data_IF_227727496591
#
_entry.id   IF_227727496591
#
_cell.length_a   1.000
_cell.length_b   1.000
_cell.length_c   1.000
_cell.angle_alpha   90.00
_cell.angle_beta   90.00
_cell.angle_gamma   90.00
#
_symmetry.space_group_name_H-M   'P 1'
#
loop_
_entity.id
_entity.type
_entity.pdbx_description
1 polymer ?
#
# COMPACT_ATOMS: atom_id res chain seq x y z
N UNK A 1 -0.06 15.04 23.21
CA UNK A 1 -1.32 14.52 23.57
C UNK A 1 -0.83 13.45 24.27
N UNK A 2 -1.55 12.76 24.50
CA UNK A 2 -1.38 11.22 25.15
C UNK A 2 -0.98 10.33 24.57
N UNK A 3 -1.48 10.06 23.32
CA UNK A 3 -0.89 9.23 22.41
C UNK A 3 0.38 9.24 22.24
N UNK A 4 0.66 10.25 21.85
CA UNK A 4 2.48 10.56 21.80
C UNK A 4 3.10 10.43 22.52
N UNK A 5 2.69 11.04 23.79
CA UNK A 5 3.47 11.08 24.78
C UNK A 5 3.77 9.25 24.86
N UNK A 6 2.72 8.57 24.99
CA UNK A 6 3.13 6.88 25.51
C UNK A 6 4.22 6.48 24.76
N UNK A 7 4.24 6.73 23.41
CA UNK A 7 5.47 5.93 22.10
C UNK A 7 7.02 7.16 22.80
N UNK A 8 7.45 7.95 22.81
CA UNK A 8 7.86 8.96 23.29
C UNK A 8 9.05 8.08 24.45
N UNK A 9 7.99 7.91 25.51
CA UNK A 9 8.40 7.48 26.88
C UNK A 9 9.02 5.81 26.63
N UNK A 10 8.13 5.52 25.38
CA UNK A 10 7.97 4.00 25.02
C UNK A 10 9.61 3.96 24.56
N UNK A 11 9.87 4.54 23.25
CA UNK A 11 11.02 4.50 22.86
C UNK A 11 12.06 5.20 23.38
N UNK A 12 12.17 5.69 24.82
CA UNK A 12 13.47 6.66 25.81
C UNK A 12 13.30 5.13 26.54
N UNK A 13 12.51 4.29 26.98
CA UNK A 13 13.31 3.04 27.82
C UNK A 13 13.60 1.79 27.29
N UNK A 14 13.30 1.88 25.61
CA UNK A 14 13.39 1.09 24.58
C UNK A 14 14.60 1.04 23.70
N UNK A 15 15.14 2.06 23.46
CA UNK A 15 15.73 2.34 22.37
C UNK A 15 16.84 1.37 22.07
N UNK A 16 17.47 1.16 23.46
CA UNK A 16 18.73 0.17 23.39
C UNK A 16 18.44 -1.18 22.96
N UNK A 17 17.66 -1.65 23.38
CA UNK A 17 16.58 -3.12 22.75
C UNK A 17 16.23 -2.68 21.43
N UNK A 18 15.78 -1.79 20.79
CA UNK A 18 15.41 -1.61 19.59
C UNK A 18 16.81 -1.71 18.73
N UNK A 19 17.92 -0.84 19.06
CA UNK A 19 18.95 -0.59 18.36
C UNK A 19 19.87 -2.38 18.17
N UNK A 20 19.64 -2.93 19.59
CA UNK A 20 20.63 -4.31 19.70
C UNK A 20 19.62 -5.09 18.65
N UNK A 21 18.48 -5.58 18.22
CA UNK A 21 18.18 -6.13 17.47
C UNK A 21 17.08 -5.18 15.76
N UNK A 22 18.17 -4.76 15.67
CA UNK A 22 18.29 -3.71 14.31
C UNK A 22 20.42 -3.88 13.86
N UNK A 23 19.72 -3.68 12.42
CA UNK A 23 21.37 -3.21 11.32
C UNK A 23 21.63 -2.01 11.54
N UNK A 24 22.81 -1.46 11.33
CA UNK A 24 23.23 -0.66 11.30
C UNK A 24 22.84 0.72 10.87
N UNK A 25 22.52 0.68 9.09
CA UNK A 25 22.03 1.20 8.43
C UNK A 25 20.57 1.77 9.31
N UNK A 26 19.66 1.41 9.60
CA UNK A 26 18.70 1.50 10.20
C UNK A 26 18.68 2.35 11.28
N UNK A 27 19.68 1.96 12.29
CA UNK A 27 20.45 2.70 13.52
C UNK A 27 20.55 4.27 13.24
N UNK A 28 21.39 4.41 11.86
CA UNK A 28 22.13 5.21 11.74
C UNK A 28 20.60 6.33 11.63
N UNK A 29 19.63 6.70 11.18
CA UNK A 29 18.76 7.49 11.29
C UNK A 29 17.70 7.56 11.93
N UNK A 30 17.42 6.37 12.96
CA UNK A 30 17.07 6.51 14.15
C UNK A 30 16.58 7.47 15.07
N UNK A 31 17.56 7.77 15.52
CA UNK A 31 17.88 9.23 16.55
C UNK A 31 17.33 10.28 16.04
N UNK A 32 17.39 10.44 14.40
CA UNK A 32 16.52 12.02 14.25
C UNK A 32 15.24 11.54 13.58
N UNK A 33 14.62 10.43 13.61
CA UNK A 33 13.65 9.92 13.14
C UNK A 33 12.34 10.07 14.37
N UNK A 34 13.64 9.74 15.43
CA UNK A 34 12.84 10.08 16.69
C UNK A 34 12.46 11.61 17.43
N UNK A 35 13.59 12.26 16.97
CA UNK A 35 13.78 13.83 17.19
C UNK A 35 12.29 14.46 15.99
N UNK A 36 12.45 14.23 15.15
CA UNK A 36 11.66 14.46 14.17
C UNK A 36 10.15 14.07 14.27
N UNK A 37 9.57 12.97 14.52
CA UNK A 37 8.29 12.56 15.59
C UNK A 37 7.93 13.49 17.05
N UNK A 38 8.69 13.21 17.50
CA UNK A 38 8.66 14.60 19.03
C UNK A 38 8.49 15.82 18.65
N UNK A 39 9.35 16.27 17.49
CA UNK A 39 8.76 17.76 16.70
C UNK A 39 7.45 17.83 16.61
N UNK A 40 7.30 16.96 15.55
CA UNK A 40 6.11 17.12 14.59
C UNK A 40 4.84 16.16 15.91
N UNK A 41 4.71 15.32 16.54
CA UNK A 41 3.47 14.89 17.21
C UNK A 41 2.70 14.05 16.04
N UNK A 42 1.54 13.27 16.39
CA UNK A 42 0.59 12.74 15.47
C UNK A 42 0.05 13.96 14.93
N UNK A 43 -0.24 13.74 13.28
CA UNK A 43 -0.85 15.06 12.87
C UNK A 43 -2.49 14.64 12.99
N UNK A 44 -2.94 15.85 13.13
CA UNK A 44 -4.75 15.84 13.67
C UNK A 44 -5.24 16.17 12.51
N UNK A 45 -6.53 16.07 12.23
CA UNK A 45 -7.29 16.51 11.34
C UNK A 45 -6.86 18.19 10.71
N UNK A 46 -6.45 18.77 11.34
CA UNK A 46 -6.48 20.01 10.93
C UNK A 46 -5.09 20.51 9.58
N UNK A 47 -4.32 19.08 9.50
CA UNK A 47 -3.23 18.39 8.79
C UNK A 47 -3.91 18.69 7.76
N UNK A 48 -3.86 18.95 6.13
CA UNK A 48 -4.43 18.95 4.82
C UNK A 48 -4.57 17.27 4.69
N UNK A 49 -3.78 16.59 4.54
CA UNK A 49 -3.37 15.54 4.19
C UNK A 49 -3.75 14.56 5.55
N UNK A 50 -4.19 14.85 6.15
CA UNK A 50 -4.85 13.91 7.60
C UNK A 50 -6.05 13.99 8.16
N UNK A 51 -6.92 14.84 7.36
CA UNK A 51 -8.10 16.12 7.34
C UNK A 51 -9.59 14.39 7.64
N UNK A 52 -9.26 13.66 6.79
CA UNK A 52 -10.52 12.25 6.55
C UNK A 52 -10.06 11.26 7.76
N UNK A 53 -8.55 11.19 8.39
CA UNK A 53 -8.55 10.14 9.41
C UNK A 53 -7.85 10.70 11.05
N UNK A 54 -8.42 10.14 11.69
CA UNK A 54 -8.15 10.13 12.98
C UNK A 54 -7.26 10.25 13.66
N UNK A 55 -5.52 9.81 12.90
CA UNK A 55 -4.09 9.43 13.48
C UNK A 55 -4.21 9.33 15.07
N UNK A 56 -4.05 10.40 15.80
CA UNK A 56 -4.22 10.26 17.51
C UNK A 56 -5.14 9.35 18.04
N UNK A 57 -6.59 8.85 17.46
CA UNK A 57 -7.51 7.94 17.82
C UNK A 57 -6.92 6.39 17.86
N UNK A 58 -6.56 6.37 16.38
CA UNK A 58 -6.11 5.35 15.95
C UNK A 58 -4.74 4.76 16.47
N UNK A 59 -3.75 5.54 17.10
CA UNK A 59 -2.70 5.11 17.89
C UNK A 59 -2.96 4.85 19.44
N UNK A 60 -3.98 5.77 19.78
CA UNK A 60 -4.06 5.91 20.66
C UNK A 60 -4.18 3.92 22.38
N UNK A 61 -5.00 3.32 21.32
CA UNK A 61 -4.92 2.05 22.37
C UNK A 61 -3.32 1.11 22.71
N UNK A 62 -3.09 1.06 23.67
CA UNK A 62 -2.37 0.36 24.37
C UNK A 62 -2.07 -0.95 23.08
N UNK A 63 -1.24 -1.00 22.50
CA UNK A 63 -0.26 -1.92 21.56
C UNK A 63 0.78 -2.62 22.62
N UNK A 64 1.16 -4.37 22.34
CA UNK A 64 2.02 -5.20 22.26
C UNK A 64 3.01 -4.39 20.88
N UNK A 65 4.15 -4.67 21.52
CA UNK A 65 5.58 -4.29 20.20
C UNK A 65 6.54 -5.64 20.69
N UNK A 66 6.89 -6.32 19.62
CA UNK A 66 7.79 -7.38 19.52
C UNK A 66 9.42 -6.56 19.68
N UNK A 67 9.61 -6.15 20.73
CA UNK A 67 11.05 -5.51 20.40
C UNK A 67 12.10 -6.60 20.57
N UNK A 68 12.05 -7.80 20.90
CA UNK A 68 13.10 -9.02 21.36
C UNK A 68 13.31 -9.74 19.96
N UNK A 69 12.27 -9.43 19.19
CA UNK A 69 12.18 -9.91 17.98
C UNK A 69 12.01 -11.33 18.19
N UNK A 70 10.91 -12.24 19.11
CA UNK A 70 10.85 -13.05 18.95
C UNK A 70 9.89 -13.58 17.61
N UNK A 71 10.33 -15.01 17.55
CA UNK A 71 9.82 -15.85 16.13
C UNK A 71 8.57 -16.19 16.57
N UNK A 72 7.64 -15.90 15.64
CA UNK A 72 6.03 -16.62 15.97
C UNK A 72 6.18 -17.82 15.76
N UNK A 73 5.67 -18.71 16.50
CA UNK A 73 5.06 -20.63 16.16
C UNK A 73 4.74 -20.78 14.75
N UNK A 74 5.06 -20.26 13.83
CA UNK A 74 4.20 -20.79 12.69
C UNK A 74 5.29 -20.86 11.59
N UNK A 75 4.47 -21.84 10.47
CA UNK A 75 5.83 -22.30 9.69
C UNK A 75 4.68 -21.88 8.41
N UNK A 76 4.67 -20.45 7.64
CA UNK A 76 3.63 -19.50 6.82
C UNK A 76 3.73 -20.54 5.47
N UNK A 77 4.24 -21.50 4.66
CA UNK A 77 5.09 -22.54 3.56
C UNK A 77 4.32 -23.55 3.98
N UNK A 78 3.51 -23.80 5.10
CA UNK A 78 2.99 -25.23 5.76
C UNK A 78 1.63 -24.71 5.43
N UNK A 79 1.12 -23.63 6.75
CA UNK A 79 0.14 -22.86 7.20
C UNK A 79 -0.92 -21.89 5.54
N UNK A 80 -0.24 -21.76 5.05
CA UNK A 80 -0.81 -20.70 4.34
C UNK A 80 -0.90 -21.60 2.42
N UNK A 81 -1.71 -21.29 2.12
CA UNK A 81 -1.86 -21.79 0.31
C UNK A 81 -2.39 -20.56 -0.76
N UNK A 82 -1.66 -19.79 -0.86
CA UNK A 82 -2.43 -18.79 -1.85
C UNK A 82 -3.09 -20.02 -3.13
N UNK A 83 -4.27 -19.17 -3.41
CA UNK A 83 -5.45 -19.87 -3.96
C UNK A 83 -5.85 -19.23 -5.72
N UNK A 84 -4.69 -18.38 -5.81
CA UNK A 84 -4.46 -18.19 -7.24
C UNK A 84 -3.73 -18.68 -8.15
N UNK A 85 -4.92 -19.61 -9.19
CA UNK A 85 -4.68 -20.27 -9.91
C UNK A 85 -3.71 -19.75 -11.10
N UNK A 86 -2.54 -21.09 -11.13
CA UNK A 86 -1.96 -20.50 -12.02
C UNK A 86 -0.52 -19.24 -12.32
N UNK A 87 -0.63 -18.51 -10.76
CA UNK A 87 -0.12 -17.49 -10.71
C UNK A 87 1.57 -17.95 -10.59
N UNK A 88 2.34 -17.97 -11.35
CA UNK A 88 3.92 -18.32 -11.52
C UNK A 88 4.77 -17.25 -10.58
N UNK A 89 4.47 -17.51 -9.01
CA UNK A 89 5.50 -16.54 -8.04
C UNK A 89 5.93 -17.37 -7.77
N UNK A 90 7.13 -16.23 -7.06
CA UNK A 90 8.22 -16.73 -6.02
C UNK A 90 7.73 -16.35 -4.58
N UNK A 91 7.16 -17.21 -4.01
CA UNK A 91 6.45 -16.75 -2.67
C UNK A 91 7.14 -16.22 -1.24
N UNK A 92 7.10 -15.28 -0.84
CA UNK A 92 7.89 -14.62 0.01
C UNK A 92 7.00 -14.46 1.51
N UNK A 93 7.58 -14.53 2.67
CA UNK A 93 6.20 -14.20 3.79
C UNK A 93 7.21 -13.10 4.31
N UNK A 94 6.19 -12.44 5.36
CA UNK A 94 6.41 -11.06 6.40
C UNK A 94 5.37 -11.92 7.33
N UNK A 95 6.20 -12.15 8.66
CA UNK A 95 5.16 -12.74 9.89
C UNK A 95 5.31 -11.48 10.98
N UNK A 96 3.72 -10.61 10.64
CA UNK A 96 3.85 -9.23 11.50
C UNK A 96 4.84 -8.20 10.78
N UNK A 97 6.23 -8.29 11.03
CA UNK A 97 7.29 -6.91 10.52
C UNK A 97 8.42 -7.85 10.80
N UNK A 98 8.28 -9.50 10.50
CA UNK A 98 10.03 -10.09 10.88
C UNK A 98 9.52 -10.89 9.00
N UNK A 99 10.86 -10.24 8.27
CA UNK A 99 10.91 -11.35 7.16
C UNK A 99 11.13 -13.11 7.46
N UNK A 100 10.18 -13.81 6.95
CA UNK A 100 10.31 -15.58 7.02
C UNK A 100 11.51 -15.77 6.43
N UNK A 101 12.73 -16.04 7.09
CA UNK A 101 13.67 -16.68 6.58
C UNK A 101 14.48 -18.09 6.70
N UNK A 102 13.74 -18.66 7.15
CA UNK A 102 13.98 -20.19 7.91
C UNK A 102 13.70 -21.11 6.65
N UNK A 103 12.74 -20.68 5.70
CA UNK A 103 12.56 -21.41 4.59
C UNK A 103 12.57 -19.82 3.19
N UNK A 104 13.07 -20.36 2.35
CA UNK A 104 12.78 -19.29 0.77
C UNK A 104 12.41 -20.14 0.16
N UNK A 105 11.50 -19.51 -1.25
CA UNK A 105 10.95 -20.46 -2.59
C UNK A 105 11.79 -21.47 -2.78
N UNK A 106 11.09 -22.69 -3.66
CA UNK A 106 11.80 -23.60 -3.97
C UNK A 106 11.81 -22.84 -5.36
N UNK A 107 11.12 -21.50 -6.23
CA UNK A 107 11.67 -21.43 -7.56
C UNK A 107 13.04 -20.26 -7.41
N UNK A 108 14.19 -20.59 -7.82
CA UNK A 108 15.05 -19.60 -8.36
C UNK A 108 14.59 -18.19 -8.99
N UNK A 109 15.22 -17.08 -8.27
CA UNK A 109 15.25 -15.80 -9.21
C UNK A 109 15.74 -15.93 -10.32
N UNK A 110 15.99 -15.02 -11.41
CA UNK A 110 16.89 -14.73 -12.37
C UNK A 110 18.30 -14.08 -11.38
N UNK A 111 19.33 -14.41 -12.12
CA UNK A 111 20.76 -14.28 -11.48
C UNK A 111 20.46 -12.73 -11.20
N UNK A 112 21.42 -12.57 -9.93
CA UNK A 112 21.23 -10.83 -9.31
C UNK A 112 19.81 -10.37 -8.76
N UNK A 113 18.89 -10.83 -8.94
CA UNK A 113 17.77 -10.47 -8.08
C UNK A 113 17.84 -10.81 -6.95
N UNK A 114 17.74 -9.84 -6.02
CA UNK A 114 17.53 -9.97 -4.34
C UNK A 114 16.49 -10.02 -3.93
N UNK A 115 15.82 -10.63 -2.86
CA UNK A 115 14.79 -10.46 -1.94
C UNK A 115 15.11 -11.16 -0.69
N UNK A 116 15.23 -9.80 0.12
CA UNK A 116 15.69 -10.38 1.78
C UNK A 116 15.48 -9.72 2.55
N UNK A 117 15.70 -10.04 4.22
CA UNK A 117 15.92 -8.75 5.15
C UNK A 117 16.89 -7.66 5.38
N UNK A 118 16.64 -6.94 5.73
CA UNK A 118 17.70 -5.75 5.75
C UNK A 118 19.15 -6.05 6.19
N UNK A 119 18.87 -6.95 7.78
CA UNK A 119 19.61 -7.35 8.66
C UNK A 119 20.73 -8.74 7.61
N UNK A 120 20.35 -9.14 6.58
CA UNK A 120 20.95 -10.12 5.74
C UNK A 120 21.59 -9.82 4.44
N UNK A 121 20.52 -8.38 3.51
CA UNK A 121 21.15 -8.08 2.46
C UNK A 121 22.43 -7.26 2.22
N UNK A 122 22.25 -6.22 4.21
CA UNK A 122 23.98 -5.50 4.50
C UNK A 122 24.96 -5.98 3.57
N UNK A 123 24.98 -7.55 4.46
CA UNK A 123 26.24 -8.04 4.13
C UNK A 123 26.82 -7.96 2.99
N UNK A 124 26.04 -8.03 1.63
CA UNK A 124 26.64 -8.21 0.21
C UNK A 124 26.10 -6.70 -0.57
N UNK A 125 25.16 -5.99 -0.12
CA UNK A 125 24.48 -4.78 -1.11
C UNK A 125 24.10 -3.48 0.49
N UNK A 126 25.40 -3.39 0.99
CA UNK A 126 25.10 -2.48 1.81
C UNK A 126 25.51 -1.27 1.46
N UNK A 127 25.84 -1.28 0.52
CA UNK A 127 25.95 0.03 -0.13
C UNK A 127 25.03 0.47 -0.94
N UNK A 128 24.37 -0.04 -1.73
CA UNK A 128 23.02 0.32 -1.78
C UNK A 128 22.06 0.58 -0.62
N UNK A 129 21.99 -0.45 -0.14
CA UNK A 129 21.20 0.12 0.91
C UNK A 129 21.28 1.58 1.86
N UNK A 130 22.86 1.19 1.83
CA UNK A 130 23.06 3.04 2.50
C UNK A 130 22.67 4.23 1.83
N UNK A 131 22.81 3.82 0.35
CA UNK A 131 22.61 5.28 -0.45
C UNK A 131 20.79 5.52 -0.62
N UNK A 132 20.26 4.43 -0.53
CA UNK A 132 19.31 4.67 -0.75
C UNK A 132 18.37 4.56 0.39
N UNK A 133 18.19 3.81 1.58
CA UNK A 133 17.29 3.90 2.68
C UNK A 133 17.22 5.24 3.33
N UNK A 134 15.88 5.47 3.20
CA UNK A 134 15.14 6.85 4.18
C UNK A 134 15.61 8.52 3.54
N UNK A 135 16.21 8.09 2.10
CA UNK A 135 15.98 8.81 1.40
C UNK A 135 14.82 9.58 0.63
N UNK A 136 14.62 8.67 0.03
CA UNK A 136 13.09 9.28 -0.30
C UNK A 136 12.18 9.72 1.02
N UNK A 137 11.93 8.90 1.99
CA UNK A 137 11.39 9.15 3.60
C UNK A 137 11.62 9.58 4.40
N UNK A 138 11.73 11.68 3.77
CA UNK A 138 12.28 12.42 5.16
C UNK A 138 11.15 12.39 5.76
N UNK A 139 11.82 11.67 7.10
CA UNK A 139 11.10 11.67 8.46
C UNK A 139 10.93 13.12 9.04
N UNK A 140 11.65 14.16 8.49
CA UNK A 140 11.32 15.79 8.82
C UNK A 140 9.99 16.41 8.30
N UNK A 141 9.00 16.01 6.67
CA UNK A 141 8.08 16.46 6.45
C UNK A 141 6.98 15.51 6.51
N UNK A 142 6.74 13.90 7.19
CA UNK A 142 6.27 13.19 7.74
C UNK A 142 6.38 12.23 8.94
N UNK A 143 5.26 12.48 10.38
CA UNK A 143 5.24 12.48 11.66
C UNK A 143 5.25 10.82 11.45
N UNK A 144 4.19 10.15 10.46
CA UNK A 144 3.72 8.61 10.22
C UNK A 144 5.38 7.74 9.92
N UNK A 145 5.70 8.41 8.81
CA UNK A 145 7.11 8.17 8.29
C UNK A 145 7.96 7.85 9.31
N UNK A 146 8.58 9.25 10.31
CA UNK A 146 9.29 9.78 11.25
C UNK A 146 8.96 8.39 12.43
N UNK A 147 7.91 7.82 12.82
CA UNK A 147 7.52 7.13 13.63
C UNK A 147 7.74 5.80 13.25
N UNK A 148 7.31 5.31 12.14
CA UNK A 148 7.88 3.80 11.65
C UNK A 148 9.40 3.86 11.63
N UNK A 149 10.01 5.02 11.02
CA UNK A 149 11.57 4.83 10.89
C UNK A 149 12.25 4.71 12.64
N UNK A 150 11.44 5.42 13.39
CA UNK A 150 12.13 5.04 14.75
C UNK A 150 12.39 4.08 15.81
N UNK A 151 10.68 3.22 15.10
CA UNK A 151 10.66 1.52 15.54
C UNK A 151 11.05 0.79 14.55
N UNK A 152 11.07 0.80 13.70
CA UNK A 152 11.23 -0.28 12.41
C UNK A 152 13.08 -1.10 13.06
N UNK A 153 12.70 -2.26 13.18
CA UNK A 153 13.99 -2.85 13.30
C UNK A 153 14.43 -3.77 12.40
N UNK A 154 14.18 -4.16 11.55
CA UNK A 154 14.05 -4.87 9.78
C UNK A 154 13.25 -4.82 8.89
N UNK A 155 13.70 -5.01 7.74
CA UNK A 155 12.50 -4.91 7.02
C UNK A 155 12.97 -5.78 5.46
N UNK A 156 12.14 -5.85 4.24
CA UNK A 156 12.76 -5.99 3.46
C UNK A 156 12.95 -5.51 2.27
N UNK A 157 14.26 -6.25 1.94
CA UNK A 157 15.23 -5.64 0.64
C UNK A 157 15.24 -6.04 -0.41
N UNK A 158 14.52 -5.18 -1.95
CA UNK A 158 14.71 -5.94 -2.96
C UNK A 158 15.40 -5.36 -3.99
N UNK A 159 16.00 -6.08 -4.48
CA UNK A 159 16.82 -5.26 -5.57
C UNK A 159 17.09 -6.19 -6.93
N UNK A 160 16.85 -5.28 -8.31
CA UNK A 160 17.25 -5.90 -9.40
C UNK A 160 18.49 -5.04 -9.89
N UNK A 161 19.23 -5.92 -10.67
CA UNK A 161 20.04 -5.28 -11.25
C UNK A 161 20.11 -4.58 -12.68
N UNK A 162 20.85 -3.91 -12.71
CA UNK A 162 20.84 -3.19 -14.41
C UNK A 162 20.87 -4.19 -15.44
N UNK A 163 19.40 -4.22 -16.46
CA UNK A 163 19.03 -5.07 -17.46
C UNK A 163 18.12 -6.31 -17.51
N UNK A 164 18.06 -6.48 -15.94
CA UNK A 164 18.15 -7.61 -15.39
C UNK A 164 16.23 -7.88 -15.47
N UNK A 165 15.75 -8.63 -15.80
CA UNK A 165 14.30 -8.71 -16.32
C UNK A 165 13.66 -9.77 -15.13
N UNK A 166 12.61 -9.53 -14.40
CA UNK A 166 11.92 -10.79 -13.41
C UNK A 166 10.89 -11.50 -14.15
N UNK A 167 11.59 -13.14 -14.35
CA UNK A 167 10.47 -13.49 -14.87
C UNK A 167 9.21 -14.40 -14.64
N UNK A 168 8.93 -14.12 -13.03
CA UNK A 168 8.25 -13.99 -12.31
C UNK A 168 7.81 -13.13 -11.61
N UNK A 169 6.94 -13.42 -11.06
CA UNK A 169 6.30 -11.98 -9.80
C UNK A 169 6.35 -12.39 -8.87
N UNK A 170 7.13 -11.55 -7.89
CA UNK A 170 7.69 -11.30 -6.50
C UNK A 170 6.24 -10.95 -5.95
N UNK A 171 6.30 -12.13 -4.88
CA UNK A 171 4.71 -12.42 -4.03
C UNK A 171 5.25 -12.47 -2.62
N UNK A 172 4.92 -11.29 -1.90
CA UNK A 172 4.85 -10.86 -0.71
C UNK A 172 3.83 -11.21 0.06
N UNK A 173 3.87 -12.23 1.12
CA UNK A 173 2.29 -12.48 1.98
C UNK A 173 2.80 -12.30 3.34
N UNK A 174 1.93 -10.71 3.67
CA UNK A 174 2.20 -10.10 4.83
C UNK A 174 1.05 -10.78 5.83
N UNK A 175 1.45 -11.63 6.91
CA UNK A 175 0.59 -12.74 7.75
C UNK A 175 0.50 -11.98 9.05
N UNK A 176 -0.99 -11.23 9.58
CA UNK A 176 -0.67 -10.87 11.19
C UNK A 176 -1.23 -12.02 11.78
N UNK A 177 -0.10 -12.65 12.92
CA UNK A 177 -0.30 -13.36 13.39
C UNK A 177 0.01 -13.03 14.91
N UNK A 178 -0.65 -13.22 16.26
CA UNK A 178 -0.48 -12.74 17.74
C UNK A 178 -1.50 -13.12 18.56
N UNK A 179 -1.11 -13.20 19.81
CA UNK A 179 -2.10 -13.69 20.74
C UNK A 179 -2.16 -12.68 22.03
N UNK A 180 -1.77 -11.49 21.56
CA UNK A 180 -2.21 -10.26 21.86
C UNK A 180 -1.90 -9.30 20.95
N UNK A 181 -3.39 -7.70 21.09
CA UNK A 181 -3.13 -7.00 20.55
C UNK A 181 -1.63 -6.15 20.09
N UNK A 182 -1.14 -5.94 18.59
CA UNK A 182 0.01 -6.08 18.52
C UNK A 182 0.44 -4.77 17.25
N UNK A 183 1.37 -4.17 17.76
CA UNK A 183 1.63 -3.04 16.71
C UNK A 183 2.93 -3.44 15.99
N UNK A 184 3.07 -3.13 14.61
CA UNK A 184 3.97 -3.92 13.70
C UNK A 184 4.44 -2.46 12.79
N UNK A 185 5.93 -2.83 12.68
CA UNK A 185 6.42 -0.89 11.75
C UNK A 185 7.26 -2.28 10.25
N UNK A 186 6.65 -1.96 9.42
CA UNK A 186 7.43 -3.04 8.01
C UNK A 186 7.66 -1.54 7.54
N UNK A 187 8.69 -2.06 7.31
CA UNK A 187 10.16 -1.17 6.40
C UNK A 187 10.41 -2.35 4.73
N UNK A 188 10.22 -1.36 4.02
CA UNK A 188 10.89 -1.73 2.37
C UNK A 188 11.16 -1.38 1.65
N UNK A 189 12.26 -1.80 1.24
CA UNK A 189 12.78 -0.58 0.20
C UNK A 189 13.22 -1.42 -1.32
N UNK A 190 13.01 -0.95 -2.23
CA UNK A 190 13.02 -1.32 -3.59
C UNK A 190 13.43 -0.85 -4.51
N UNK A 191 14.49 -1.51 -4.99
CA UNK A 191 15.89 -0.45 -6.31
C UNK A 191 15.50 -1.47 -7.45
N UNK A 192 15.28 -0.61 -8.42
CA UNK A 192 15.83 -1.15 -9.73
C UNK A 192 16.30 -0.33 -10.53
N UNK A 193 17.50 -1.06 -11.19
CA UNK A 193 18.77 -0.45 -12.09
C UNK A 193 17.98 -0.23 -13.25
N UNK A 194 19.04 0.69 -13.90
CA UNK A 194 19.02 0.87 -15.40
C UNK A 194 18.09 -0.25 -16.45
N UNK A 195 16.72 0.04 -17.03
CA UNK A 195 16.50 -1.36 -17.79
C UNK A 195 16.04 -2.58 -17.21
N UNK A 196 16.03 -2.56 -15.88
CA UNK A 196 15.36 -3.61 -14.95
C UNK A 196 14.04 -3.72 -14.87
N UNK A 197 13.20 -4.96 -14.80
CA UNK A 197 11.52 -5.37 -14.59
C UNK A 197 11.41 -5.82 -13.84
N UNK A 198 10.24 -5.13 -12.71
CA UNK A 198 9.71 -5.97 -11.76
C UNK A 198 8.39 -5.96 -11.62
N UNK A 199 7.60 -7.20 -11.38
CA UNK A 199 6.32 -7.53 -10.84
C UNK A 199 6.07 -7.99 -9.16
N UNK A 200 5.43 -7.37 -9.00
CA UNK A 200 5.63 -7.43 -6.87
C UNK A 200 3.96 -7.75 -6.67
N UNK A 201 3.66 -8.67 -6.17
CA UNK A 201 2.14 -8.58 -5.44
C UNK A 201 2.45 -8.35 -3.55
N UNK A 202 2.08 -7.88 -3.02
CA UNK A 202 1.89 -7.96 -1.88
C UNK A 202 0.38 -8.32 -1.03
N UNK A 203 -0.10 -9.41 -0.46
CA UNK A 203 -1.11 -9.36 0.01
C UNK A 203 -0.88 -9.37 1.70
N UNK A 204 -1.94 -8.62 2.02
CA UNK A 204 -2.04 -8.40 3.87
C UNK A 204 -3.18 -9.24 3.89
N UNK A 205 -2.71 -10.75 4.71
CA UNK A 205 -4.04 -11.25 5.59
C UNK A 205 -3.52 -11.08 7.25
N UNK A 206 -5.15 -11.27 7.76
CA UNK A 206 -4.72 -11.67 9.56
C UNK A 206 -5.53 -12.85 9.42
N UNK A 207 -4.21 -13.97 10.66
CA UNK A 207 -4.56 -15.05 10.34
C UNK A 207 -5.57 -15.49 12.05
N UNK A 208 -5.56 -14.24 12.76
CA UNK A 208 -5.99 -14.01 14.34
C UNK A 208 -6.88 -13.10 14.41
N UNK A 209 -8.00 -12.99 15.14
CA UNK A 209 -8.95 -11.96 15.44
C UNK A 209 -8.82 -11.01 16.39
N UNK A 210 -7.21 -10.62 16.61
CA UNK A 210 -6.87 -9.46 17.44
C UNK A 210 -6.59 -8.05 16.78
N UNK A 211 -6.75 -7.20 17.56
CA UNK A 211 -6.11 -5.91 16.92
C UNK A 211 -4.69 -5.36 16.96
N UNK A 212 -4.39 -4.89 15.50
CA UNK A 212 -3.45 -5.20 14.81
C UNK A 212 -3.62 -3.53 14.75
N UNK A 213 -2.17 -2.68 14.68
CA UNK A 213 -1.87 -1.38 14.22
C UNK A 213 -0.70 -1.70 13.33
N UNK A 214 -0.99 -1.97 11.69
CA UNK A 214 0.38 -1.93 10.98
C UNK A 214 0.63 -0.61 10.87
N UNK A 215 1.99 0.05 10.75
CA UNK A 215 2.74 0.86 9.78
C UNK A 215 3.69 0.21 8.80
N UNK A 216 3.69 0.83 7.53
CA UNK A 216 4.28 0.32 6.54
C UNK A 216 5.06 1.55 5.64
N UNK A 217 6.33 1.84 5.63
CA UNK A 217 6.90 2.58 4.33
C UNK A 217 7.49 1.60 3.50
N UNK A 218 7.39 1.93 2.24
CA UNK A 218 7.94 1.94 1.26
C UNK A 218 8.40 2.96 0.47
N UNK A 219 10.17 2.58 0.06
CA UNK A 219 10.46 3.55 -1.06
C UNK A 219 10.93 2.40 -1.57
N UNK A 220 10.44 2.99 -3.26
CA UNK A 220 11.09 2.46 -3.85
C UNK A 220 11.46 3.60 -5.38
N UNK A 221 12.89 3.31 -6.00
CA UNK A 221 13.88 3.53 -6.76
C UNK A 221 13.54 3.03 -8.34
N UNK A 222 13.18 3.45 -9.17
CA UNK A 222 12.89 2.94 -10.18
C UNK A 222 14.03 3.98 -11.47
N UNK A 223 14.73 3.46 -11.57
CA UNK A 223 16.37 3.65 -12.86
C UNK A 223 15.58 3.83 -13.92
N UNK A 224 16.34 4.49 -14.88
CA UNK A 224 16.09 4.55 -16.63
C UNK A 224 15.81 3.55 -17.37
N UNK A 225 14.06 3.66 -18.19
CA UNK A 225 13.97 2.67 -19.13
C UNK A 225 13.76 1.81 -17.98
N UNK A 226 13.39 1.45 -16.70
CA UNK A 226 13.30 0.58 -16.02
C UNK A 226 11.49 0.39 -15.97
N UNK A 227 11.20 -0.45 -15.14
CA UNK A 227 9.49 -0.77 -14.82
C UNK A 227 9.55 -1.89 -13.85
N UNK A 228 8.77 -0.98 -12.88
CA UNK A 228 8.00 -1.84 -11.95
C UNK A 228 6.52 -1.53 -11.46
N UNK A 229 5.88 -3.11 -11.64
CA UNK A 229 4.23 -2.66 -11.05
C UNK A 229 4.64 -3.44 -9.52
N UNK A 230 3.45 -2.96 -8.96
CA UNK A 230 3.43 -2.91 -7.25
C UNK A 230 1.82 -3.25 -7.47
N UNK A 231 1.24 -4.80 -7.14
CA UNK A 231 0.32 -4.96 -6.64
C UNK A 231 0.05 -5.02 -5.34
N UNK A 232 -1.15 -4.64 -4.83
CA UNK A 232 -1.46 -4.48 -3.43
C UNK A 232 -2.69 -5.24 -3.58
N UNK A 233 -2.48 -5.90 -2.36
CA UNK A 233 -4.17 -6.73 -2.32
C UNK A 233 -4.56 -6.58 -0.52
N UNK A 234 -5.88 -6.06 0.32
CA UNK A 234 -5.85 -5.89 1.22
C UNK A 234 -7.01 -7.01 1.70
N UNK A 235 -7.10 -7.69 2.60
CA UNK A 235 -8.06 -8.33 3.06
C UNK A 235 -7.58 -9.17 4.39
N UNK A 236 -7.89 -8.07 5.42
CA UNK A 236 -7.39 -8.53 6.64
C UNK A 236 -9.09 -8.16 7.55
N UNK A 237 -8.52 -7.84 9.27
CA UNK A 237 -9.81 -8.26 9.55
C UNK A 237 -10.35 -6.56 9.94
N UNK A 238 -11.98 -6.33 10.44
CA UNK A 238 -12.24 -5.12 11.16
C UNK A 238 -11.84 -4.99 11.63
N UNK A 239 -11.08 -5.11 12.49
CA UNK A 239 -10.40 -4.47 14.11
C UNK A 239 -9.10 -3.90 13.67
N UNK A 240 -8.54 -4.32 12.07
CA UNK A 240 -7.04 -3.81 12.10
C UNK A 240 -7.09 -2.73 11.34
N UNK A 241 -5.95 -1.70 12.29
CA UNK A 241 -5.64 -0.55 11.24
C UNK A 241 -4.76 -0.35 10.22
N UNK A 242 -4.33 -0.22 9.69
CA UNK A 242 -3.17 -0.21 8.44
C UNK A 242 -2.94 1.15 8.18
N UNK A 243 -1.80 1.63 8.46
CA UNK A 243 -1.15 3.04 7.81
C UNK A 243 0.06 2.88 6.88
N UNK A 244 -0.49 3.10 5.74
CA UNK A 244 1.13 2.76 4.89
C UNK A 244 1.25 4.63 3.74
N UNK A 245 2.63 4.19 3.70
CA UNK A 245 3.39 5.12 2.87
C UNK A 245 4.27 4.85 2.31
N UNK A 246 3.93 5.42 1.07
CA UNK A 246 4.81 4.85 -0.47
C UNK A 246 5.38 6.15 -1.03
N UNK A 247 6.66 6.43 -1.42
CA UNK A 247 7.31 6.79 -1.84
C UNK A 247 8.35 6.59 -3.01
N UNK A 248 7.96 6.64 -4.23
CA UNK A 248 8.46 6.59 -5.68
C UNK A 248 9.40 7.31 -6.02
N UNK A 249 10.29 7.48 -7.25
CA UNK A 249 11.24 7.80 -7.36
C UNK A 249 12.03 7.77 -8.73
N UNK A 250 11.16 8.05 -10.06
CA UNK A 250 11.21 7.37 -11.37
C UNK A 250 12.35 8.41 -12.04
N UNK A 251 13.12 7.45 -12.67
CA UNK A 251 14.16 8.23 -13.38
C UNK A 251 13.70 8.15 -14.77
N UNK A 252 14.41 8.64 -15.59
CA UNK A 252 13.92 8.82 -17.28
C UNK A 252 13.75 7.62 -18.04
N UNK A 253 12.60 7.89 -18.74
CA UNK A 253 11.96 6.46 -19.31
C UNK A 253 11.44 5.35 -18.80
N UNK A 254 10.82 5.86 -17.48
CA UNK A 254 10.37 4.36 -16.75
C UNK A 254 9.35 4.48 -16.73
N UNK A 255 8.68 3.64 -16.01
CA UNK A 255 7.37 3.31 -15.80
C UNK A 255 6.75 2.37 -14.76
N UNK A 256 5.98 3.56 -14.06
CA UNK A 256 5.26 2.36 -12.78
C UNK A 256 4.06 2.67 -13.13
N UNK A 257 3.69 0.97 -12.36
CA UNK A 257 1.82 0.87 -12.08
C UNK A 257 1.77 0.25 -10.47
N UNK A 258 1.16 1.20 -10.18
CA UNK A 258 0.65 0.86 -8.60
C UNK A 258 -0.67 0.49 -8.76
N UNK A 259 -1.29 -0.46 -8.29
CA UNK A 259 -2.53 -1.04 -7.94
C UNK A 259 -2.70 -1.51 -6.50
N UNK A 260 -4.15 -0.73 -6.01
CA UNK A 260 -4.56 -0.87 -4.87
C UNK A 260 -5.88 -1.34 -4.74
N UNK A 261 -6.15 -2.79 -3.64
CA UNK A 261 -7.22 -3.13 -3.74
C UNK A 261 -7.51 -3.36 -2.06
N UNK A 262 -8.21 -2.71 -1.99
CA UNK A 262 -8.94 -3.03 -0.41
C UNK A 262 -10.02 -3.80 -0.53
N UNK A 263 -10.40 -4.94 -0.19
CA UNK A 263 -11.77 -5.90 -0.30
C UNK A 263 -12.40 -6.11 1.40
N UNK A 264 -11.42 -5.97 2.39
CA UNK A 264 -11.91 -5.97 3.32
C UNK A 264 -11.01 -5.77 4.42
N UNK A 265 -11.16 -4.81 5.50
CA UNK A 265 -10.15 -4.17 6.46
C UNK A 265 -10.87 -3.47 7.55
N UNK A 266 -10.67 -3.25 8.43
CA UNK A 266 -11.38 -2.32 9.62
C UNK A 266 -10.61 -0.51 9.11
N UNK A 267 -9.66 -0.42 9.43
CA UNK A 267 -8.99 1.03 8.83
C UNK A 267 -8.04 0.78 8.09
N UNK A 268 -8.04 1.75 7.04
CA UNK A 268 -6.82 1.37 6.02
C UNK A 268 -6.52 3.37 5.75
N UNK A 269 -5.12 3.48 5.74
CA UNK A 269 -4.91 4.92 5.66
C UNK A 269 -3.75 4.91 4.09
N UNK A 270 -3.38 4.66 3.06
CA UNK A 270 -2.60 5.08 2.26
C UNK A 270 -2.20 6.08 1.78
N UNK A 271 -0.86 6.75 1.77
CA UNK A 271 -0.29 7.66 1.03
C UNK A 271 0.29 7.40 0.35
N UNK A 272 0.74 8.08 -1.07
CA UNK A 272 1.66 7.81 -1.80
C UNK A 272 1.98 8.81 -2.30
N UNK A 273 3.66 9.33 -2.04
CA UNK A 273 4.24 10.25 -2.94
C UNK A 273 5.16 9.93 -4.32
N UNK A 274 4.75 10.31 -6.02
CA UNK A 274 5.49 9.38 -6.72
C UNK A 274 6.29 11.02 -7.38
N UNK A 275 7.39 11.12 -7.36
CA UNK A 275 8.45 11.84 -8.34
C UNK A 275 9.08 11.51 -9.38
N UNK A 276 8.66 12.17 -10.72
CA UNK A 276 9.09 11.91 -12.06
C UNK A 276 10.44 12.96 -11.59
N UNK A 277 11.80 12.51 -11.80
CA UNK A 277 12.62 12.74 -11.15
C UNK A 277 14.02 12.82 -13.02
N UNK A 278 13.16 12.36 -14.29
CA UNK A 278 13.56 11.69 -15.26
C UNK A 278 12.44 11.99 -16.33
N UNK A 279 12.87 12.90 -17.52
CA UNK A 279 11.90 13.05 -18.59
C UNK A 279 11.49 11.49 -19.13
N UNK A 280 10.53 11.65 -19.61
CA UNK A 280 9.67 10.51 -20.87
C UNK A 280 9.16 9.37 -19.62
N UNK A 281 8.71 9.46 -18.50
CA UNK A 281 8.71 8.75 -17.68
C UNK A 281 6.37 8.75 -17.09
N UNK A 282 6.30 7.42 -17.06
CA UNK A 282 4.58 7.10 -17.04
C UNK A 282 4.66 6.33 -15.89
N UNK A 283 3.47 6.77 -15.30
CA UNK A 283 2.75 6.21 -13.76
C UNK A 283 1.37 5.81 -14.18
N UNK A 284 1.41 5.12 -13.83
CA UNK A 284 -0.49 4.54 -13.57
C UNK A 284 -0.81 3.66 -12.43
N UNK A 285 -1.93 4.54 -11.55
CA UNK A 285 -2.12 4.70 -10.20
C UNK A 285 -3.55 4.07 -10.29
N UNK A 286 -3.93 3.21 -9.48
CA UNK A 286 -4.88 2.32 -10.20
C UNK A 286 -6.09 1.73 -8.48
N UNK A 287 -6.68 2.60 -8.02
CA UNK A 287 -7.28 1.80 -6.62
C UNK A 287 -8.61 1.28 -6.65
N UNK A 288 -8.78 0.18 -6.11
CA UNK A 288 -10.19 -0.05 -6.01
C UNK A 288 -10.62 -0.76 -4.21
N UNK A 289 -11.82 0.29 -4.34
CA UNK A 289 -12.38 0.22 -2.55
C UNK A 289 -13.52 -0.60 -2.79
N UNK A 290 -13.84 -1.35 -1.69
CA UNK A 290 -15.22 -1.83 -1.48
C UNK A 290 -14.98 -2.37 0.25
N UNK A 291 -16.38 -1.40 0.41
CA UNK A 291 -15.88 -1.31 1.87
C UNK A 291 -17.39 -1.39 2.80
N UNK A 292 -17.82 -1.95 3.59
CA UNK A 292 -19.73 -2.33 4.50
C UNK A 292 -18.93 -2.12 5.71
N UNK A 293 -20.15 -2.29 6.73
CA UNK A 293 -20.00 -1.88 7.72
C UNK A 293 -20.02 -0.53 8.18
N UNK A 294 -18.71 -0.16 9.40
CA UNK A 294 -17.46 0.58 9.69
C UNK A 294 -16.60 0.63 9.28
N UNK A 295 -16.36 0.08 8.16
CA UNK A 295 -15.10 0.07 7.47
C UNK A 295 -14.71 1.31 6.93
N UNK A 296 -13.37 1.86 7.42
CA UNK A 296 -12.68 2.83 6.53
C UNK A 296 -11.54 3.03 5.57
N UNK A 297 -11.46 3.60 4.45
CA UNK A 297 -10.56 3.40 3.59
C UNK A 297 -10.03 5.03 3.11
N UNK A 298 -8.82 5.47 3.82
CA UNK A 298 -8.05 7.00 2.85
C UNK A 298 -7.22 6.61 2.05
N UNK A 299 -7.35 7.27 0.62
CA UNK A 299 -6.39 6.93 -0.25
C UNK A 299 -5.66 8.74 -0.19
N UNK A 300 -4.60 8.32 -0.17
CA UNK A 300 -4.25 10.34 -0.55
C UNK A 300 -2.57 10.48 -1.48
N UNK A 301 -2.76 10.83 -2.61
CA UNK A 301 -1.70 10.54 -3.41
C UNK A 301 -1.35 11.86 -3.76
N UNK A 302 -0.11 11.90 -4.10
CA UNK A 302 1.04 13.26 -4.65
C UNK A 302 1.84 12.63 -5.67
N UNK A 303 1.34 13.29 -7.09
CA UNK A 303 2.16 12.68 -8.05
C UNK A 303 3.23 14.86 -8.46
N UNK A 304 4.37 14.88 -7.91
CA UNK A 304 4.84 15.56 -8.98
C UNK A 304 5.67 15.52 -9.67
N UNK A 305 5.58 16.08 -10.74
CA UNK A 305 5.91 16.37 -11.81
C UNK A 305 7.26 16.97 -12.20
N UNK A 306 8.19 16.89 -11.52
CA UNK A 306 9.40 18.06 -11.59
C UNK A 306 9.90 18.09 -12.90
N UNK A 307 9.95 17.40 -13.61
CA UNK A 307 10.44 17.16 -14.99
C UNK A 307 9.75 17.03 -16.26
N UNK A 308 9.79 17.56 -17.46
CA UNK A 308 9.17 17.53 -18.38
C UNK A 308 9.04 16.37 -19.14
N UNK A 309 7.79 16.44 -19.73
CA UNK A 309 7.40 15.17 -20.95
C UNK A 309 7.48 13.86 -20.41
N UNK A 310 6.29 14.01 -19.54
CA UNK A 310 5.77 12.79 -18.41
C UNK A 310 4.46 12.31 -18.85
N UNK A 311 3.96 11.27 -18.48
CA UNK A 311 2.78 11.20 -18.08
C UNK A 311 2.14 9.92 -16.79
N UNK A 312 0.64 11.10 -16.35
CA UNK A 312 0.66 10.08 -15.12
C UNK A 312 -0.57 10.13 -15.73
N UNK A 313 -1.30 8.81 -15.19
CA UNK A 313 -2.79 8.24 -14.98
C UNK A 313 -3.17 7.92 -13.70
N UNK A 314 -4.25 8.43 -12.63
CA UNK A 314 -5.19 7.81 -11.90
C UNK A 314 -6.56 7.40 -12.00
N UNK A 315 -6.81 6.00 -11.54
CA UNK A 315 -8.10 5.90 -11.74
C UNK A 315 -8.70 5.55 -10.38
N UNK A 316 -9.41 5.72 -9.57
CA UNK A 316 -9.79 5.41 -8.11
C UNK A 316 -11.56 5.10 -8.22
N UNK A 317 -11.61 4.50 -7.63
CA UNK A 317 -13.33 3.69 -7.42
C UNK A 317 -13.56 3.30 -6.25
N UNK A 318 -14.70 3.59 -5.60
CA UNK A 318 -15.20 3.10 -4.61
C UNK A 318 -15.96 2.86 -4.30
N UNK A 319 -16.89 1.47 -4.08
CA UNK A 319 -18.37 1.11 -3.86
C UNK A 319 -18.49 1.19 -2.26
N UNK A 320 -19.34 2.23 -1.61
CA UNK A 320 -19.16 2.34 0.03
C UNK A 320 -20.66 1.90 0.08
N UNK A 321 -20.87 0.52 1.23
CA UNK A 321 -21.84 0.64 1.38
C UNK A 321 -22.23 0.28 3.39
N UNK A 322 -23.24 0.35 3.80
CA UNK A 322 -23.74 0.22 5.14
C UNK A 322 -23.22 1.55 6.03
N UNK A 323 -22.62 1.91 7.04
CA UNK A 323 -21.87 3.04 7.40
C UNK A 323 -20.28 3.30 7.51
N UNK A 324 -19.73 2.57 5.76
CA UNK A 324 -19.13 3.05 5.47
C UNK A 324 -17.92 4.25 4.88
N UNK A 325 -16.96 4.51 5.23
CA UNK A 325 -16.36 5.54 5.09
C UNK A 325 -15.39 5.73 3.83
N UNK A 326 -15.61 6.42 3.12
CA UNK A 326 -14.41 6.42 1.43
C UNK A 326 -13.53 7.67 1.89
N UNK A 327 -12.32 8.37 1.69
CA UNK A 327 -12.21 9.24 1.71
C UNK A 327 -10.79 8.94 0.56
N UNK A 328 -10.64 10.17 -0.95
CA UNK A 328 -9.87 10.39 -1.56
C UNK A 328 -9.24 11.53 -1.70
N UNK A 329 -7.86 11.76 -1.65
CA UNK A 329 -7.35 13.34 -2.24
C UNK A 329 -5.89 13.00 -2.76
N UNK A 330 -6.19 13.47 -4.39
CA UNK A 330 -5.39 13.33 -4.91
C UNK A 330 -4.34 14.59 -5.65
N UNK A 331 -3.16 15.01 -5.57
CA UNK A 331 -2.70 16.44 -6.20
C UNK A 331 -1.66 15.98 -7.33
N UNK A 332 -2.19 16.62 -8.16
CA UNK A 332 -1.00 16.89 -9.27
C UNK A 332 -0.31 17.94 -9.36
N UNK A 333 0.95 17.86 -9.07
CA UNK A 333 1.95 19.07 -8.90
C UNK A 333 2.98 19.14 -9.98
N UNK A 334 2.80 20.02 -10.76
CA UNK A 334 3.46 20.55 -12.37
C UNK A 334 4.63 21.69 -11.99
N UNK A 335 5.62 21.23 -12.18
CA UNK A 335 6.62 22.39 -11.39
C UNK A 335 7.16 23.35 -13.05
N UNK A 336 7.33 24.17 -12.97
CA UNK A 336 7.48 25.34 -13.62
C UNK A 336 8.23 25.07 -15.13
N UNK A 337 9.18 23.98 -15.19
CA UNK A 337 10.21 23.62 -16.35
C UNK A 337 9.62 22.01 -17.03
N UNK A 338 8.69 21.99 -16.30
CA UNK A 338 7.71 20.47 -16.46
C UNK A 338 6.58 20.98 -17.35
N UNK A 339 7.21 21.39 -18.37
CA UNK A 339 6.65 21.35 -20.05
C UNK A 339 6.38 20.22 -20.65
N UNK A 340 5.33 20.13 -20.88
CA UNK A 340 4.75 18.92 -22.46
C UNK A 340 4.12 17.67 -20.71
N UNK A 341 3.65 17.86 -19.81
CA UNK A 341 3.08 17.24 -18.58
C UNK A 341 1.52 16.46 -19.48
N UNK A 342 1.38 15.41 -19.36
CA UNK A 342 0.13 14.78 -19.46
C UNK A 342 -0.31 14.10 -18.42
N UNK A 343 -1.50 14.79 -17.66
CA UNK A 343 -2.18 13.91 -16.31
C UNK A 343 -3.45 14.22 -16.61
N UNK A 344 -3.85 12.84 -16.26
CA UNK A 344 -5.36 12.16 -15.59
C UNK A 344 -5.72 11.74 -14.36
N UNK A 345 -6.46 12.52 -14.23
CA UNK A 345 -6.65 11.93 -12.49
C UNK A 345 -8.23 11.99 -12.60
N UNK A 346 -8.79 11.03 -12.20
CA UNK A 346 -10.52 9.85 -12.51
C UNK A 346 -10.48 9.29 -10.66
N UNK A 347 -11.19 9.79 -10.01
CA UNK A 347 -11.96 9.31 -8.37
C UNK A 347 -14.00 9.43 -8.89
N UNK A 348 -13.99 7.56 -9.23
CA UNK A 348 -15.77 7.54 -9.38
C UNK A 348 -16.06 6.39 -7.88
N UNK A 349 -16.96 7.36 -7.31
CA UNK A 349 -17.35 6.72 -6.06
C UNK A 349 -19.36 6.49 -6.43
N UNK A 350 -19.79 5.88 -5.44
CA UNK A 350 -20.57 4.43 -5.45
C UNK A 350 -21.14 4.43 -3.96
N UNK A 351 -21.77 4.78 -3.34
CA UNK A 351 -22.34 5.11 -2.27
C UNK A 351 -23.86 4.36 -2.60
N UNK A 352 -23.35 3.01 -2.01
CA UNK A 352 -24.72 1.87 -2.15
C UNK A 352 -25.75 2.08 -0.68
N UNK A 353 -25.69 2.76 0.23
CA UNK A 353 -26.25 3.16 1.21
C UNK A 353 -26.69 4.56 1.23
N UNK A 354 -27.65 5.46 1.92
CA UNK A 354 -27.49 6.97 2.10
C UNK A 354 -26.71 7.14 3.27
N UNK A 355 -26.00 6.09 4.10
CA UNK A 355 -25.31 6.14 5.68
C UNK A 355 -23.98 6.04 5.05
N UNK A 356 -23.60 5.59 4.17
CA UNK A 356 -22.35 5.61 3.54
C UNK A 356 -22.01 6.93 3.21
N UNK A 357 -20.22 7.42 3.66
CA UNK A 357 -19.88 8.56 3.43
C UNK A 357 -18.49 8.88 2.07
N UNK A 358 -18.50 9.51 1.21
CA UNK A 358 -17.06 9.63 0.26
C UNK A 358 -16.72 11.33 0.56
N UNK A 359 -15.42 11.39 0.93
CA UNK A 359 -15.04 12.68 0.71
C UNK A 359 -14.02 12.38 -0.20
N UNK A 360 -14.06 13.25 -1.49
CA UNK A 360 -13.20 13.58 -2.79
C UNK A 360 -12.21 14.82 -2.68
N UNK A 361 -11.42 14.92 -2.97
CA UNK A 361 -10.59 16.00 -3.05
C UNK A 361 -9.32 15.92 -4.05
N UNK A 362 -10.00 15.96 -5.50
CA UNK A 362 -8.88 15.75 -6.18
C UNK A 362 -8.43 17.70 -6.68
N UNK A 363 -7.06 17.96 -6.40
CA UNK A 363 -6.37 19.40 -6.50
C UNK A 363 -5.09 19.13 -7.80
N UNK A 364 -4.95 20.20 -8.43
CA UNK A 364 -4.07 21.06 -9.20
C UNK A 364 -3.13 21.77 -8.77
N UNK A 365 -2.02 21.43 -8.96
CA UNK A 365 -1.24 23.02 -8.83
C UNK A 365 -0.09 22.81 -10.14
N UNK A 366 -0.21 23.98 -11.28
CA UNK A 366 0.09 23.51 -12.42
C UNK A 366 1.27 25.02 -12.33
N UNK A 367 2.33 25.13 -13.05
CA UNK A 367 3.52 26.26 -13.09
C UNK A 367 3.94 26.09 -13.87
N UNK A 368 3.44 25.27 -15.31
CA UNK A 368 4.12 25.30 -16.52
C UNK A 368 2.83 25.58 -17.20
N UNK A 369 3.17 25.76 -18.74
CA UNK A 369 2.21 26.67 -19.19
C UNK A 369 2.08 25.67 -20.52
N UNK A 370 2.87 24.75 -21.13
CA UNK A 370 2.26 23.50 -22.05
C UNK A 370 2.33 22.66 -21.34
N UNK A 371 1.00 22.27 -21.07
CA UNK A 371 0.80 21.02 -20.51
C UNK A 371 -0.72 20.79 -20.55
N UNK A 372 -1.11 19.40 -20.38
CA UNK A 372 -2.82 19.16 -20.64
C UNK A 372 -3.00 18.03 -19.56
N UNK A 373 -3.68 18.50 -18.15
CA UNK A 373 -3.30 17.98 -16.60
C UNK A 373 -5.13 18.04 -16.51
N UNK A 374 -5.71 17.42 -16.55
CA UNK A 374 -7.50 17.58 -16.08
C UNK A 374 -7.42 16.37 -15.04
N UNK A 375 -8.61 16.38 -14.06
CA UNK A 375 -9.05 16.23 -13.15
C UNK A 375 -10.77 15.97 -13.23
N UNK A 376 -11.19 14.72 -12.52
CA UNK A 376 -12.83 14.54 -12.32
C UNK A 376 -12.94 13.57 -11.29
N UNK A 377 -14.40 14.06 -10.70
CA UNK A 377 -14.72 13.35 -9.07
C UNK A 377 -16.25 13.07 -9.26
N UNK A 378 -16.60 12.51 -9.33
CA UNK A 378 -18.15 12.00 -9.19
C UNK A 378 -18.23 11.10 -7.65
N UNK A 379 -19.49 11.93 -6.81
CA UNK A 379 -19.83 10.92 -5.87
C UNK A 379 -21.29 10.96 -6.23
N UNK A 380 -21.76 9.46 -6.32
CA UNK A 380 -23.03 9.30 -6.86
C UNK A 380 -23.96 7.94 -6.04
N UNK A 381 -24.53 7.22 -6.28
CA UNK A 381 -25.93 5.83 -6.02
C UNK A 381 -26.44 5.26 -7.29
N UNK A 382 -26.54 4.16 -6.88
CA UNK A 382 -26.86 3.32 -8.11
C UNK A 382 -28.27 3.83 -9.01
N UNK A 383 -27.89 3.57 -10.27
CA UNK A 383 -28.54 4.24 -11.27
C UNK A 383 -30.16 3.39 -11.22
N UNK A 384 -30.92 4.02 -10.62
CA UNK A 384 -32.56 3.18 -10.70
C UNK A 384 -33.03 3.08 -11.74
N UNK A 385 -32.41 3.79 -12.90
CA UNK A 385 -33.13 3.25 -14.09
C UNK A 385 -32.73 1.99 -14.43
N UNK A 386 -31.21 1.64 -14.32
CA UNK A 386 -30.67 1.11 -14.56
C UNK A 386 -31.08 -0.31 -14.11
N UNK A 387 -31.44 -0.32 -12.58
CA UNK A 387 -31.94 -1.73 -11.81
C UNK A 387 -33.60 -2.14 -12.17
N UNK A 388 -34.04 -0.96 -12.70
CA UNK A 388 -35.03 -0.75 -12.66
C UNK A 388 -35.91 -1.64 -14.17
N UNK A 389 -34.65 -1.34 -15.39
CA UNK A 389 -34.43 -1.88 -16.50
C UNK A 389 -34.20 -3.40 -16.37
N UNK A 390 -33.16 -3.80 -15.37
CA UNK A 390 -33.11 -5.01 -15.28
C UNK A 390 -33.78 -6.14 -14.39
N UNK A 391 -34.44 -5.49 -13.69
CA UNK A 391 -35.71 -6.10 -13.28
C UNK A 391 -37.02 -6.63 -13.82
N UNK A 392 -37.51 -5.40 -14.91
CA UNK A 392 -37.94 -5.81 -16.18
C UNK A 392 -37.26 -6.87 -16.97
N UNK A 393 -36.25 -6.79 -16.85
CA UNK A 393 -35.53 -8.49 -17.51
C UNK A 393 -35.44 -9.95 -16.88
N UNK A 394 -36.29 -9.95 -15.72
CA UNK A 394 -36.75 -10.84 -14.63
C UNK A 394 -35.46 -11.14 -14.01
N UNK A 395 -34.34 -10.06 -13.74
CA UNK A 395 -33.28 -10.39 -12.60
C UNK A 395 -33.96 -9.80 -11.42
N UNK A 396 -33.57 -10.41 -10.76
CA UNK A 396 -34.45 -9.64 -9.10
C UNK A 396 -33.25 -8.61 -8.68
N UNK A 397 -33.62 -8.10 -7.57
CA UNK A 397 -33.21 -6.53 -7.37
C UNK A 397 -31.92 -6.71 -6.64
N UNK A 398 -31.79 -7.57 -5.99
CA UNK A 398 -29.82 -8.10 -5.17
C UNK A 398 -29.17 -9.01 -6.35
N UNK A 399 -29.45 -9.48 -7.22
CA UNK A 399 -28.30 -9.96 -8.50
C UNK A 399 -28.08 -8.34 -9.36
N UNK A 400 -29.01 -7.53 -10.11
CA UNK A 400 -29.18 -6.64 -10.58
C UNK A 400 -28.61 -5.74 -9.79
N UNK A 401 -28.51 -5.34 -8.29
CA UNK A 401 -27.46 -4.35 -7.76
C UNK A 401 -25.86 -4.74 -7.60
N UNK A 402 -25.94 -6.46 -7.47
CA UNK A 402 -24.61 -6.55 -7.38
C UNK A 402 -23.69 -6.54 -8.85
N UNK A 403 -24.77 -7.06 -10.03
CA UNK A 403 -23.87 -6.89 -10.86
C UNK A 403 -23.98 -5.41 -11.74
N UNK A 404 -24.22 -4.21 -11.44
CA UNK A 404 -23.95 -2.93 -11.80
C UNK A 404 -22.60 -2.49 -11.15
N UNK A 405 -22.41 -2.95 -9.50
CA UNK A 405 -21.50 -2.64 -8.70
C UNK A 405 -20.43 -3.51 -8.96
N UNK A 406 -20.22 -4.53 -9.61
CA UNK A 406 -19.29 -5.78 -9.97
C UNK A 406 -18.54 -4.46 -11.29
N UNK A 407 -19.93 -4.50 -12.07
CA UNK A 407 -19.39 -3.51 -13.51
C UNK A 407 -18.65 -2.24 -13.44
N UNK A 408 -18.77 -1.99 -12.33
CA UNK A 408 -18.48 -0.52 -11.63
C UNK A 408 -16.84 -0.58 -11.43
N UNK A 409 -16.14 -1.69 -10.92
CA UNK A 409 -15.26 -1.85 -9.88
C UNK A 409 -14.57 -2.40 -11.37
N UNK A 410 -14.61 -2.96 -12.00
CA UNK A 410 -14.19 -4.39 -12.69
C UNK A 410 -13.59 -3.20 -13.53
N UNK A 411 -13.32 -2.06 -14.02
CA UNK A 411 -12.37 -1.06 -14.79
C UNK A 411 -11.28 -0.83 -14.18
N UNK A 412 -11.05 -1.07 -12.73
CA UNK A 412 -9.75 -0.70 -12.31
C UNK A 412 -9.19 -2.35 -12.42
N UNK A 413 -9.88 -3.24 -11.98
CA UNK A 413 -9.66 -4.65 -12.32
C UNK A 413 -8.55 -4.72 -13.60
N UNK A 414 -9.62 -4.50 -14.28
CA UNK A 414 -9.04 -4.53 -15.89
C UNK A 414 -7.71 -3.90 -16.51
N UNK A 415 -7.93 -2.82 -15.47
CA UNK A 415 -5.93 -2.08 -15.90
C UNK A 415 -4.67 -2.82 -15.50
N UNK A 416 -5.26 -4.17 -14.72
CA UNK A 416 -3.69 -4.80 -13.85
C UNK A 416 -3.23 -5.72 -15.45
N UNK A 417 -2.01 -5.79 -14.85
CA UNK A 417 -1.22 -6.10 -16.33
C UNK A 417 -0.90 -8.22 -16.05
N UNK A 418 -1.27 -8.53 -14.79
CA UNK A 418 -0.94 -9.63 -13.89
C UNK A 418 -2.63 -10.58 -14.62
N UNK A 419 -2.30 -11.16 -15.46
CA UNK A 419 -3.61 -11.53 -15.89
C UNK A 419 -4.07 -12.27 -14.84
N UNK A 420 -3.33 -13.35 -14.74
CA UNK A 420 -3.69 -14.59 -12.93
C UNK A 420 -4.56 -13.59 -12.33
N UNK A 421 -3.24 -12.62 -11.39
CA UNK A 421 -4.42 -11.73 -10.23
C UNK A 421 -5.68 -11.28 -10.88
N UNK A 422 -5.69 -10.76 -11.91
CA UNK A 422 -6.91 -10.14 -12.25
C UNK A 422 -8.25 -11.00 -12.18
N UNK A 423 -7.88 -12.47 -12.77
CA UNK A 423 -9.23 -13.26 -13.10
C UNK A 423 -9.75 -13.63 -11.33
N UNK A 424 -8.33 -13.73 -10.85
CA UNK A 424 -8.94 -14.17 -9.26
C UNK A 424 -9.40 -12.61 -8.09
N UNK A 425 -8.89 -11.57 -8.58
CA UNK A 425 -9.54 -10.66 -8.37
C UNK A 425 -11.07 -10.59 -8.61
N UNK A 426 -11.22 -10.65 -9.69
CA UNK A 426 -12.78 -10.69 -10.02
C UNK A 426 -13.60 -11.60 -9.57
N UNK A 427 -13.06 -13.14 -9.04
CA UNK A 427 -14.01 -13.79 -8.25
C UNK A 427 -14.27 -13.65 -6.98
N UNK A 428 -12.81 -12.65 -6.22
CA UNK A 428 -13.08 -12.23 -4.93
C UNK A 428 -13.59 -11.25 -4.87
N UNK A 429 -13.99 -10.15 -5.67
CA UNK A 429 -15.31 -9.16 -5.87
C UNK A 429 -16.02 -9.52 -5.73
N UNK A 430 -16.59 -10.51 -6.79
CA UNK A 430 -17.87 -11.38 -6.84
C UNK A 430 -18.24 -11.64 -5.13
N UNK A 431 -17.30 -12.47 -4.50
CA UNK A 431 -17.48 -13.12 -3.79
C UNK A 431 -17.80 -11.65 -2.28
N UNK A 432 -17.07 -11.32 -2.58
CA UNK A 432 -17.18 -9.78 -1.72
C UNK A 432 -18.18 -9.42 -1.36
N UNK A 433 -19.31 -9.04 -2.75
CA UNK A 433 -20.71 -8.48 -3.37
C UNK A 433 -21.70 -9.23 -2.67
N UNK A 434 -21.44 -10.69 -2.78
CA UNK A 434 -22.33 -11.23 -2.42
C UNK A 434 -22.07 -11.71 -1.03
N UNK A 435 -21.33 -11.51 -0.21
CA UNK A 435 -21.28 -11.51 1.26
C UNK A 435 -21.08 -12.72 1.69
N UNK A 436 -19.84 -13.82 1.06
CA UNK A 436 -19.29 -15.06 0.77
C UNK A 436 -17.47 -14.54 1.40
N UNK A 437 -17.14 -13.81 1.61
CA UNK A 437 -15.93 -13.06 1.74
C UNK A 437 -15.86 -13.06 3.29
N UNK A 438 -16.22 -14.20 4.44
CA UNK A 438 -15.91 -13.96 5.47
C UNK A 438 -14.50 -14.81 6.04
N UNK A 439 -13.63 -15.39 4.98
CA UNK A 439 -12.22 -15.98 5.34
C UNK A 439 -11.54 -15.89 4.24
N UNK A 440 -9.91 -15.82 3.73
CA UNK A 440 -9.44 -16.58 2.48
C UNK A 440 -9.77 -17.43 2.58
N UNK A 441 -10.25 -18.45 1.73
CA UNK A 441 -10.69 -19.86 1.28
C UNK A 441 -9.53 -20.85 1.30
N UNK A 442 -9.63 -21.38 1.75
CA UNK A 442 -8.07 -22.11 1.77
C UNK A 442 -7.18 -21.88 2.27
N UNK A 443 -7.11 -20.84 3.05
CA UNK A 443 -5.80 -20.67 4.20
C UNK A 443 -6.27 -21.70 5.42
N UNK A 444 -5.27 -22.17 5.99
CA UNK A 444 -5.92 -23.51 7.06
C UNK A 444 -5.42 -22.46 8.46
N UNK A 445 -4.88 -20.83 8.43
CA UNK A 445 -4.55 -20.23 9.55
C UNK A 445 -5.96 -19.60 9.98
N UNK A 446 -6.72 -19.49 8.80
CA UNK A 446 -8.17 -19.18 9.18
C UNK A 446 -9.27 -20.12 9.59
N UNK A 447 -8.88 -20.98 9.82
CA UNK A 447 -9.23 -22.36 10.15
C UNK A 447 -8.95 -22.68 11.82
#
# INVERSE_FOLDING_TARGET
>A
MQSEKQYIDLYNETQGMIKQHSCDVLNKVRDKAFEDFKAQGFPTKKVERYKYTDIPKLFAPDYGLNLQRLKMPINPYEDFKCDVPNLSTSVYFVVNDQFYNDQLPKAQLNDGIVVDSFSNAIKTHGEIITNHYAKLADTAKDALTAFNTMLAQDGLFVYVPKGVKSDRTIQVINILRSDVDLMLNRRILIVLEEGAELSMLFCDDSADDRKFLATQVIEAYVGDNAKLELNCLEETHLKNVRVSNVYIDQQSNSRVSHNIITLHNGVTRNKLDLTFSGEGSECFLNGCVVADKHQHVDNNTVINHAVGNCTSNQLYKYVLDDHAVGAFAGLIYVAKDAQKTLSHEVNQNLCAASTAHMYTQPMLEIYADDVQCNHGSTVGQLNDAALFYMQQRGIDKREAKFLLEFAFVNEVIDKMELVPLRDRLHHLVEKRFRGELDKCGGCKLCQ
#
